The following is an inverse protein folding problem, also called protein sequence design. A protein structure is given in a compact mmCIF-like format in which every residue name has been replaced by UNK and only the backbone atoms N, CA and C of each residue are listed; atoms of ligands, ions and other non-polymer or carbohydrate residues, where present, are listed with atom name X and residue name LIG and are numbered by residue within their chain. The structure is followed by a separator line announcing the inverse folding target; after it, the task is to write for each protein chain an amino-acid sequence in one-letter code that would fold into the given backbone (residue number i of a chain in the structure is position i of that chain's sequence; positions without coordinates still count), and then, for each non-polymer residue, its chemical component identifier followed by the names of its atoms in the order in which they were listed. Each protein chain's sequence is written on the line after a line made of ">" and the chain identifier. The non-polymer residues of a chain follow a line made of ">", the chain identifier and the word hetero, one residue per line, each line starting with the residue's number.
data_IF_760569423843
#
_entry.id   IF_760569423843
#
_cell.length_a   1.000
_cell.length_b   1.000
_cell.length_c   1.000
_cell.angle_alpha   90.00
_cell.angle_beta   90.00
_cell.angle_gamma   90.00
#
_symmetry.space_group_name_H-M   'P 1'
#
loop_
_entity.id
_entity.type
_entity.pdbx_description
1 polymer ?
#
# COMPACT_ATOMS: atom_id res chain seq x y z
N UNK A 1 10.05 28.96 10.22
CA UNK A 1 9.07 28.87 9.16
C UNK A 1 10.04 28.11 7.69
N UNK A 2 11.28 27.81 7.99
CA UNK A 2 12.32 27.64 6.64
C UNK A 2 13.23 26.14 6.74
N UNK A 3 12.78 25.41 7.68
CA UNK A 3 13.83 24.37 8.06
C UNK A 3 13.63 22.96 7.15
N UNK A 4 11.96 23.21 7.38
CA UNK A 4 11.38 21.48 7.44
C UNK A 4 11.19 21.34 5.40
N UNK A 5 11.39 22.64 4.58
CA UNK A 5 10.87 22.30 3.65
C UNK A 5 12.31 21.28 2.38
N UNK A 6 13.40 21.19 3.08
CA UNK A 6 14.48 20.62 2.43
C UNK A 6 14.40 19.40 2.90
N UNK A 7 14.05 18.71 3.49
CA UNK A 7 14.37 17.01 3.95
C UNK A 7 13.48 16.86 2.98
N UNK A 8 12.40 16.87 2.43
CA UNK A 8 11.05 15.93 1.74
C UNK A 8 11.18 15.64 0.32
N UNK A 9 12.56 16.77 -0.11
CA UNK A 9 12.86 17.09 -1.76
C UNK A 9 14.82 15.82 -1.67
N UNK A 10 14.91 15.36 -0.72
CA UNK A 10 16.07 14.32 -1.19
C UNK A 10 15.61 12.76 -1.35
N UNK A 11 15.16 12.59 -2.16
CA UNK A 11 15.32 11.89 -3.81
C UNK A 11 14.26 11.56 -4.61
N UNK A 12 14.53 12.88 -5.59
CA UNK A 12 13.73 13.50 -6.47
C UNK A 12 15.13 13.55 -7.43
N UNK A 13 15.86 13.04 -7.62
CA UNK A 13 17.33 12.54 -8.49
C UNK A 13 16.97 11.36 -9.07
N UNK A 14 16.75 11.17 -10.68
CA UNK A 14 16.28 10.41 -11.29
C UNK A 14 15.08 9.47 -11.99
N UNK A 15 13.93 10.77 -12.55
CA UNK A 15 13.06 10.21 -12.87
C UNK A 15 12.85 11.38 -14.26
N UNK A 16 14.52 11.53 -15.13
CA UNK A 16 14.19 12.31 -15.92
C UNK A 16 12.83 11.15 -17.47
N UNK A 17 12.06 11.81 -18.03
CA UNK A 17 11.04 11.05 -18.54
C UNK A 17 9.89 10.55 -17.92
N UNK A 18 8.89 11.96 -16.55
CA UNK A 18 7.74 11.15 -16.77
C UNK A 18 7.14 12.83 -17.09
N UNK A 19 7.21 12.66 -18.27
CA UNK A 19 5.78 13.57 -18.83
C UNK A 19 4.43 13.25 -18.60
N UNK A 20 3.59 13.73 -17.78
CA UNK A 20 2.41 14.21 -17.24
C UNK A 20 1.51 13.15 -16.19
N UNK A 21 1.77 13.41 -15.30
CA UNK A 21 0.72 13.32 -14.07
C UNK A 21 -0.32 13.26 -14.66
N UNK A 22 -1.37 12.73 -15.50
CA UNK A 22 -2.55 12.69 -15.44
C UNK A 22 -3.48 12.01 -14.49
N UNK A 23 -4.38 12.14 -13.44
CA UNK A 23 -5.25 12.12 -12.62
C UNK A 23 -5.58 10.44 -13.25
N UNK A 24 -5.01 9.66 -12.82
CA UNK A 24 -5.05 8.18 -13.28
C UNK A 24 -6.31 7.39 -13.22
N UNK A 25 -7.03 7.69 -13.78
CA UNK A 25 -8.76 7.45 -13.87
C UNK A 25 -8.25 5.78 -13.76
N UNK A 26 -9.03 4.80 -13.24
CA UNK A 26 -9.32 3.53 -13.36
C UNK A 26 -8.93 2.84 -14.26
N UNK A 27 -7.74 1.88 -15.12
CA UNK A 27 -8.33 2.21 -16.29
C UNK A 27 -8.46 -0.10 -16.51
N UNK A 28 -9.52 -0.27 -17.20
CA UNK A 28 -9.79 -1.84 -17.32
C UNK A 28 -8.55 -2.00 -17.58
N UNK A 29 -7.90 -3.50 -16.81
CA UNK A 29 -7.05 -4.34 -17.34
C UNK A 29 -7.50 -4.87 -18.04
N UNK A 30 -6.38 -5.36 -19.63
CA UNK A 30 -7.10 -6.49 -20.25
C UNK A 30 -7.06 -7.67 -19.61
N UNK A 31 -7.91 -8.89 -19.59
CA UNK A 31 -8.08 -10.22 -18.86
C UNK A 31 -6.78 -10.83 -18.32
N UNK A 32 -6.02 -11.05 -19.32
CA UNK A 32 -4.65 -11.75 -19.21
C UNK A 32 -3.92 -10.88 -18.30
N UNK A 33 -3.81 -9.80 -17.79
CA UNK A 33 -3.53 -9.14 -16.32
C UNK A 33 -3.71 -10.18 -15.78
N UNK A 34 -4.58 -10.74 -14.91
CA UNK A 34 -4.56 -11.60 -13.95
C UNK A 34 -3.69 -12.49 -14.17
N UNK A 35 -3.65 -13.05 -14.87
CA UNK A 35 -2.82 -14.57 -14.67
C UNK A 35 -1.40 -14.77 -14.28
N UNK A 36 -1.12 -13.84 -13.69
CA UNK A 36 0.68 -14.39 -13.03
C UNK A 36 -0.24 -13.39 -11.77
N UNK A 37 -1.36 -13.40 -11.52
CA UNK A 37 -1.82 -12.96 -10.07
C UNK A 37 -2.31 -14.34 -9.24
N UNK A 38 -2.53 -15.23 -8.25
CA UNK A 38 -3.21 -15.67 -7.51
C UNK A 38 -4.25 -14.75 -6.59
N UNK A 39 -5.52 -14.79 -6.87
CA UNK A 39 -6.11 -13.90 -6.21
C UNK A 39 -7.54 -13.88 -5.91
N UNK A 40 -7.83 -14.40 -4.76
CA UNK A 40 -8.99 -15.20 -3.91
C UNK A 40 -10.09 -14.91 -4.62
N UNK A 41 -11.47 -16.25 -4.90
CA UNK A 41 -12.75 -15.35 -5.48
C UNK A 41 -13.37 -14.20 -4.25
N UNK A 42 -13.51 -14.85 -2.68
CA UNK A 42 -13.54 -13.28 -1.77
C UNK A 42 -12.65 -12.05 -1.99
N UNK A 43 -13.12 -11.30 -2.26
CA UNK A 43 -12.43 -10.37 -2.45
C UNK A 43 -11.79 -9.41 -3.69
N UNK A 44 -12.05 -10.47 -4.72
CA UNK A 44 -11.79 -10.89 -5.97
C UNK A 44 -11.97 -9.31 -6.85
N UNK A 45 -13.04 -8.57 -6.52
CA UNK A 45 -13.65 -7.47 -7.24
C UNK A 45 -12.78 -6.06 -6.63
N UNK A 46 -12.26 -5.82 -5.31
CA UNK A 46 -11.98 -4.98 -4.49
C UNK A 46 -10.31 -5.07 -5.16
N UNK A 47 -9.84 -6.39 -4.79
CA UNK A 47 -8.82 -6.71 -5.51
C UNK A 47 -7.98 -6.28 -7.51
N UNK A 48 -9.04 -6.27 -7.85
CA UNK A 48 -8.83 -5.94 -9.51
C UNK A 48 -9.44 -4.44 -9.72
N UNK A 49 -10.18 -4.23 -8.74
CA UNK A 49 -10.43 -3.17 -8.96
C UNK A 49 -9.27 -1.95 -8.02
N UNK A 50 -8.32 -2.10 -7.58
CA UNK A 50 -7.07 -1.33 -6.61
C UNK A 50 -5.66 -1.51 -7.66
N UNK A 51 -5.47 -3.02 -8.43
CA UNK A 51 -4.86 -3.57 -9.34
C UNK A 51 -5.21 -2.12 -10.75
N UNK A 52 -6.24 -1.65 -10.95
CA UNK A 52 -6.80 -1.26 -12.32
C UNK A 52 -5.92 0.33 -12.27
N UNK A 53 -5.63 0.82 -11.05
CA UNK A 53 -4.76 1.86 -10.91
C UNK A 53 -3.08 1.73 -11.08
N UNK A 54 -3.01 0.39 -10.85
CA UNK A 54 -0.96 0.39 -10.81
C UNK A 54 -1.13 -0.34 -12.64
N UNK A 55 -0.43 0.18 -13.46
CA UNK A 55 -0.67 -0.65 -14.85
C UNK A 55 0.81 -1.20 -14.84
N UNK A 56 2.02 -0.30 -13.78
CA UNK A 56 3.16 -0.99 -13.63
C UNK A 56 3.23 -2.31 -13.30
N UNK A 57 2.04 -2.89 -12.23
CA UNK A 57 2.20 -3.99 -11.83
C UNK A 57 1.82 -5.50 -12.24
N UNK A 58 1.38 -5.05 -14.03
CA UNK A 58 0.57 -5.65 -14.78
C UNK A 58 1.72 -6.83 -15.23
N UNK A 59 2.66 -7.34 -15.01
CA UNK A 59 3.69 -7.98 -15.15
C UNK A 59 4.34 -8.55 -13.63
N UNK A 60 4.09 -8.37 -12.67
CA UNK A 60 4.49 -8.02 -11.84
C UNK A 60 3.84 -9.75 -11.00
N UNK A 61 4.54 -10.45 -10.52
CA UNK A 61 4.01 -11.41 -9.80
C UNK A 61 3.27 -11.78 -8.48
N UNK A 62 1.85 -11.51 -8.07
CA UNK A 62 1.73 -11.28 -6.46
C UNK A 62 0.37 -12.42 -6.23
N UNK A 63 0.85 -12.71 -5.04
CA UNK A 63 -0.50 -13.85 -4.62
C UNK A 63 -0.68 -12.82 -3.24
N UNK A 64 -2.21 -12.53 -3.37
CA UNK A 64 -2.99 -12.11 -2.44
C UNK A 64 -3.57 -13.46 -1.63
N UNK A 65 -3.38 -13.50 -0.23
CA UNK A 65 -3.29 -14.66 0.38
C UNK A 65 -4.07 -14.67 1.56
N UNK A 66 -5.27 -15.16 2.34
CA UNK A 66 -5.61 -15.03 3.63
C UNK A 66 -4.79 -15.70 4.79
N UNK A 67 -5.03 -15.05 5.79
CA UNK A 67 -4.20 -15.48 7.03
C UNK A 67 -5.00 -15.44 8.10
N UNK A 68 -5.10 -16.12 9.40
CA UNK A 68 -5.88 -15.91 10.10
C UNK A 68 -5.82 -14.84 11.16
N UNK A 69 -4.32 -14.31 11.21
CA UNK A 69 -4.04 -13.16 11.30
C UNK A 69 -2.79 -12.65 11.19
N UNK A 70 -2.51 -11.04 11.39
CA UNK A 70 -1.46 -10.31 10.93
C UNK A 70 -0.78 -9.69 11.74
N UNK A 71 -0.30 -9.78 12.29
CA UNK A 71 0.19 -9.01 13.44
C UNK A 71 0.71 -7.35 12.96
N UNK A 72 -0.25 -6.78 14.01
CA UNK A 72 0.02 -5.29 14.22
C UNK A 72 -0.64 -4.87 12.69
N UNK A 73 -0.83 -5.33 11.74
CA UNK A 73 -2.24 -5.03 10.69
C UNK A 73 -2.66 -5.74 9.94
N UNK A 74 -4.06 -5.28 9.17
CA UNK A 74 -4.79 -6.21 8.28
C UNK A 74 -4.12 -6.77 7.60
N UNK A 75 -3.44 -5.82 6.63
CA UNK A 75 -3.12 -6.34 4.82
C UNK A 75 -1.18 -6.30 5.48
N UNK A 76 -0.62 -6.96 4.72
CA UNK A 76 0.54 -6.87 4.51
C UNK A 76 1.57 -7.19 3.24
N UNK A 77 2.07 -6.71 2.82
CA UNK A 77 2.83 -6.74 1.50
C UNK A 77 4.32 -7.20 1.91
N UNK A 78 4.93 -8.33 1.40
CA UNK A 78 6.40 -8.73 1.17
C UNK A 78 6.85 -9.50 0.09
N UNK A 79 7.85 -9.55 -0.67
CA UNK A 79 8.57 -10.71 -1.32
C UNK A 79 8.27 -11.93 -0.91
N UNK A 80 8.53 -12.90 -1.57
CA UNK A 80 8.68 -14.24 -1.30
C UNK A 80 9.96 -14.49 -1.22
N UNK A 81 10.71 -14.53 -0.19
CA UNK A 81 12.14 -14.64 -0.08
C UNK A 81 13.06 -15.62 -0.45
N UNK A 82 12.39 -16.79 -0.89
CA UNK A 82 13.09 -17.71 -1.78
C UNK A 82 13.43 -17.21 -3.32
N UNK A 83 12.63 -16.19 -3.72
CA UNK A 83 12.68 -15.64 -5.04
C UNK A 83 13.27 -14.23 -4.73
N UNK A 84 14.00 -13.74 -3.18
CA UNK A 84 14.33 -12.59 -3.47
C UNK A 84 15.86 -12.42 -4.31
N UNK A 85 16.86 -13.02 -4.22
CA UNK A 85 17.73 -13.63 -4.78
C UNK A 85 18.14 -13.55 -6.53
N UNK A 86 16.91 -13.75 -6.90
CA UNK A 86 16.30 -14.06 -8.76
C UNK A 86 16.44 -12.49 -8.98
N UNK A 87 16.83 -12.91 -10.53
CA UNK A 87 16.23 -11.76 -11.47
C UNK A 87 15.16 -10.78 -10.89
N UNK A 88 15.12 -9.73 -10.78
CA UNK A 88 13.83 -8.71 -10.30
C UNK A 88 12.63 -9.12 -11.44
N UNK A 89 12.48 -9.09 -12.04
CA UNK A 89 11.34 -9.76 -13.22
C UNK A 89 10.80 -11.03 -12.90
N UNK A 90 11.59 -12.24 -12.20
CA UNK A 90 11.61 -13.51 -11.53
C UNK A 90 11.52 -13.50 -10.31
N UNK A 91 11.11 -11.93 -9.19
CA UNK A 91 10.91 -12.06 -7.37
C UNK A 91 9.30 -12.25 -7.88
N UNK A 92 8.57 -12.57 -7.10
CA UNK A 92 7.06 -12.85 -6.60
C UNK A 92 6.87 -12.03 -5.50
N UNK A 93 5.68 -11.77 -5.23
CA UNK A 93 5.25 -10.97 -3.85
C UNK A 93 4.07 -11.44 -3.39
N UNK A 94 4.05 -11.49 -1.96
CA UNK A 94 2.45 -11.71 -1.55
C UNK A 94 2.31 -10.69 -1.12
N UNK A 95 0.86 -10.06 -1.22
CA UNK A 95 -0.04 -9.45 -0.01
C UNK A 95 -1.31 -10.44 0.61
N UNK A 96 -0.24 -10.41 2.04
CA UNK A 96 -1.31 -11.42 3.37
C UNK A 96 -2.43 -10.73 3.59
N UNK A 97 -3.58 -10.91 3.32
CA UNK A 97 -4.96 -10.11 3.45
C UNK A 97 -5.30 -11.23 5.12
N UNK A 98 -5.57 -10.74 6.65
CA UNK A 98 -6.34 -11.15 7.76
C UNK A 98 -7.69 -11.60 7.11
N UNK A 99 -7.96 -12.66 7.31
CA UNK A 99 -9.17 -12.99 7.37
C UNK A 99 -10.50 -12.43 7.86
N UNK A 100 -9.63 -12.19 9.27
CA UNK A 100 -10.92 -11.46 10.13
C UNK A 100 -10.06 -10.05 10.76
N UNK A 101 -10.93 -8.97 10.92
CA UNK A 101 -10.23 -8.10 11.83
C UNK A 101 -10.43 -7.91 13.19
N UNK A 102 -9.58 -7.89 14.47
CA UNK A 102 -9.47 -7.82 15.60
C UNK A 102 -10.41 -6.96 16.05
N UNK A 103 -11.41 -6.71 16.64
CA UNK A 103 -12.28 -5.46 17.61
C UNK A 103 -12.13 -6.05 19.17
N UNK A 104 -12.41 -4.66 19.98
CA UNK A 104 -11.99 -5.11 21.54
C UNK A 104 -12.58 -6.28 22.00
N UNK A 105 -13.73 -6.87 21.64
CA UNK A 105 -14.99 -8.15 22.15
C UNK A 105 -15.12 -8.99 21.31
N UNK A 106 -14.26 -8.69 20.31
CA UNK A 106 -15.01 -10.26 18.98
C UNK A 106 -14.47 -9.40 17.82
N UNK A 107 -14.71 -10.56 16.96
CA UNK A 107 -13.97 -10.40 15.22
C UNK A 107 -14.77 -10.07 14.06
N UNK A 108 -14.27 -9.53 13.34
CA UNK A 108 -15.57 -9.55 12.22
C UNK A 108 -14.45 -10.00 11.12
N UNK A 109 -15.42 -10.88 9.76
CA UNK A 109 -15.11 -11.40 8.86
C UNK A 109 -14.63 -10.04 7.80
N UNK A 110 -13.32 -10.36 7.21
CA UNK A 110 -13.21 -8.94 6.23
C UNK A 110 -13.88 -8.90 4.93
N UNK A 111 -14.77 -9.93 4.94
CA UNK A 111 -16.02 -9.62 4.09
C UNK A 111 -16.71 -8.80 4.31
N UNK A 112 -17.78 -8.09 5.41
CA UNK A 112 -18.10 -7.22 5.87
C UNK A 112 -17.38 -5.38 6.31
N UNK A 113 -16.50 -5.55 5.51
CA UNK A 113 -15.54 -4.54 5.40
C UNK A 113 -16.07 -3.97 4.59
N UNK A 114 -16.72 -2.76 4.37
CA UNK A 114 -16.80 -1.69 2.97
C UNK A 114 -15.83 -1.43 1.85
N UNK A 115 -16.05 -1.99 1.25
CA UNK A 115 -15.88 -2.64 -0.34
C UNK A 115 -14.61 -1.37 -0.64
N UNK A 116 -14.81 0.03 -0.87
CA UNK A 116 -14.03 1.29 -0.97
C UNK A 116 -12.87 1.09 0.56
N UNK A 117 -13.44 0.15 1.33
CA UNK A 117 -11.93 0.77 2.70
C UNK A 117 -10.86 -0.38 2.32
N UNK A 118 -11.58 -1.82 2.00
CA UNK A 118 -10.75 -2.93 1.31
C UNK A 118 -10.10 -2.09 0.49
N UNK A 119 -10.35 -1.43 -0.77
CA UNK A 119 -9.68 -1.06 -1.85
C UNK A 119 -8.47 -0.14 -1.81
N UNK A 120 -9.08 0.58 -0.57
CA UNK A 120 -7.87 1.26 0.19
C UNK A 120 -6.82 1.16 0.83
N UNK A 121 -6.97 -0.29 1.19
CA UNK A 121 -6.12 -0.93 2.17
C UNK A 121 -5.03 -1.99 0.87
N UNK A 122 -5.76 -2.29 -0.33
CA UNK A 122 -4.80 -3.01 -0.89
C UNK A 122 -4.07 -1.59 -1.59
N UNK A 123 -4.94 -0.87 -2.21
CA UNK A 123 -3.95 0.16 -2.63
C UNK A 123 -2.48 0.50 -2.11
N UNK A 124 -2.65 0.75 -0.38
CA UNK A 124 -1.72 0.98 0.30
C UNK A 124 -0.89 -0.36 0.22
N UNK A 125 -0.43 -1.36 -0.22
CA UNK A 125 -0.05 -2.87 0.05
C UNK A 125 0.64 -2.82 -1.77
N UNK A 126 0.00 -2.28 -2.70
CA UNK A 126 0.06 -2.25 -3.77
C UNK A 126 1.10 -1.24 -3.83
N UNK A 127 0.84 -0.21 -3.38
CA UNK A 127 2.03 0.76 -3.29
C UNK A 127 3.32 0.67 -2.21
N UNK A 128 3.64 -0.27 -1.12
CA UNK A 128 4.60 -1.39 -1.03
C UNK A 128 5.16 -1.96 -1.99
N UNK A 129 4.48 -3.00 -2.76
CA UNK A 129 5.10 -3.79 -4.40
C UNK A 129 5.57 -2.68 -4.93
N UNK A 130 5.28 -2.04 -5.20
CA UNK A 130 5.64 -0.71 -5.85
C UNK A 130 7.03 -0.30 -6.12
N UNK A 131 6.91 0.04 -4.79
CA UNK A 131 8.95 0.29 -4.00
C UNK A 131 9.50 -0.55 -4.28
N UNK A 132 9.29 -1.88 -3.85
CA UNK A 132 9.93 -3.33 -3.84
C UNK A 132 10.75 -3.53 -5.31
N UNK A 133 10.03 -2.39 -6.54
CA UNK A 133 10.39 -3.12 -7.57
C UNK A 133 11.75 -2.34 -7.97
N UNK A 134 12.24 -1.45 -7.99
CA UNK A 134 13.39 -0.82 -7.83
C UNK A 134 14.72 -0.91 -6.52
N UNK A 135 14.16 -1.35 -5.98
CA UNK A 135 15.22 -2.11 -5.05
C UNK A 135 15.88 -3.60 -5.30
N UNK A 136 17.23 -2.94 -5.30
CA UNK A 136 18.40 -4.84 -5.96
C UNK A 136 17.99 -5.55 -4.59
N UNK A 137 18.70 -6.36 -5.01
CA UNK A 137 18.55 -7.75 -3.32
C UNK A 137 19.13 -7.61 -1.89
N UNK A 138 20.21 -6.83 -2.14
CA UNK A 138 21.07 -6.43 -0.82
C UNK A 138 19.82 -4.98 -0.30
N UNK A 139 19.27 -4.03 -1.23
CA UNK A 139 18.37 -2.99 -0.98
C UNK A 139 17.20 -3.63 -0.10
N UNK A 140 16.64 -4.72 -0.60
CA UNK A 140 15.12 -5.26 0.01
C UNK A 140 15.69 -6.12 1.33
N UNK A 141 16.96 -6.76 1.38
CA UNK A 141 17.36 -7.12 2.95
C UNK A 141 17.64 -6.34 3.64
N UNK A 142 18.49 -4.87 3.30
CA UNK A 142 18.23 -3.54 4.61
C UNK A 142 16.77 -2.60 4.68
N UNK A 143 16.10 -2.95 3.63
CA UNK A 143 15.24 -2.38 3.72
C UNK A 143 14.00 -3.53 5.02
N UNK A 144 14.01 -4.50 4.65
CA UNK A 144 13.54 -5.72 5.73
C UNK A 144 13.69 -5.62 7.03
N UNK A 145 15.32 -4.94 7.48
CA UNK A 145 16.29 -5.02 8.62
C UNK A 145 15.97 -3.94 9.05
N UNK A 146 15.67 -2.74 8.43
CA UNK A 146 15.38 -1.58 8.74
C UNK A 146 14.27 -1.30 9.14
N UNK A 147 13.08 -2.06 8.32
CA UNK A 147 11.67 -2.08 8.78
C UNK A 147 11.17 -2.27 9.82
N UNK A 148 11.73 -3.68 10.28
CA UNK A 148 11.74 -4.01 11.83
C UNK A 148 12.39 -3.30 12.92
N UNK A 149 13.65 -2.82 12.45
CA UNK A 149 14.53 -2.20 13.59
C UNK A 149 14.21 -0.38 14.06
N UNK A 150 13.89 0.37 12.75
CA UNK A 150 13.91 1.76 12.75
C UNK A 150 12.52 2.26 12.61
N UNK A 151 11.75 2.69 13.64
CA UNK A 151 10.95 3.35 13.44
C UNK A 151 11.03 4.86 12.98
N UNK A 152 11.57 5.74 12.34
CA UNK A 152 11.58 6.35 11.61
C UNK A 152 11.72 5.64 10.02
N UNK A 153 12.64 4.86 9.87
CA UNK A 153 12.49 3.94 8.29
C UNK A 153 10.75 3.02 8.37
N UNK A 154 10.31 2.55 9.49
CA UNK A 154 9.11 2.17 9.15
C UNK A 154 8.17 3.46 8.79
N UNK A 155 8.23 4.56 9.64
CA UNK A 155 7.67 5.61 9.25
C UNK A 155 7.55 6.09 7.74
N UNK A 156 8.24 6.04 7.24
CA UNK A 156 9.13 6.93 6.05
C UNK A 156 8.30 5.63 5.09
N UNK A 157 8.65 4.59 5.53
CA UNK A 157 8.24 3.52 4.50
C UNK A 157 7.10 3.02 4.00
N UNK A 158 5.73 3.47 5.04
CA UNK A 158 4.62 3.54 5.12
C UNK A 158 4.07 4.90 5.21
N UNK A 159 4.64 5.87 4.78
CA UNK A 159 4.43 7.16 4.31
C UNK A 159 4.28 7.10 2.76
N UNK A 160 5.43 6.52 2.14
CA UNK A 160 6.08 6.45 0.62
C UNK A 160 5.12 4.60 0.58
N UNK A 161 3.75 4.04 0.94
CA UNK A 161 3.10 3.72 0.43
C UNK A 161 1.64 3.93 -0.12
N UNK A 162 1.36 5.07 1.04
CA UNK A 162 0.29 5.76 1.06
C UNK A 162 0.20 7.21 0.10
N UNK A 163 1.98 7.93 -0.20
CA UNK A 163 1.97 8.17 -1.56
C UNK A 163 1.61 7.90 -2.90
N UNK A 164 2.25 6.76 -2.37
CA UNK A 164 2.46 6.20 -3.96
C UNK A 164 0.35 5.53 -4.64
N UNK A 165 -0.63 5.08 -3.24
CA UNK A 165 -1.78 5.15 -3.86
C UNK A 165 -2.25 6.06 -4.32
N UNK A 166 -1.93 7.62 -3.35
CA UNK A 166 -2.87 9.07 -3.88
C UNK A 166 -2.08 9.07 -5.45
N UNK A 167 -0.66 9.36 -5.66
CA UNK A 167 -0.52 9.33 -6.93
C UNK A 167 -1.30 8.47 -7.43
N UNK A 168 -1.34 7.19 -7.39
CA UNK A 168 -2.32 6.43 -8.60
C UNK A 168 -3.74 6.95 -8.60
N UNK A 169 -4.12 7.77 -8.00
CA UNK A 169 -5.60 8.44 -7.77
C UNK A 169 -6.68 8.11 -6.74
N UNK A 170 -6.05 6.74 -6.13
CA UNK A 170 -7.06 6.72 -4.70
C UNK A 170 -6.93 7.35 -3.69
N UNK A 171 -6.28 8.43 -3.35
CA UNK A 171 -6.53 9.57 -2.83
C UNK A 171 -7.60 9.36 -1.59
N UNK A 172 -9.09 9.35 -2.26
CA UNK A 172 -10.25 9.78 -1.66
C UNK A 172 -10.46 7.83 -0.74
N UNK A 173 -9.87 6.45 -1.59
CA UNK A 173 -10.12 5.64 -0.64
C UNK A 173 -8.70 5.65 0.52
N UNK A 174 -8.04 5.72 0.41
CA UNK A 174 -7.17 6.18 1.59
C UNK A 174 -7.62 6.62 2.50
N UNK A 175 -7.78 8.04 2.53
CA UNK A 175 -8.88 8.91 3.43
C UNK A 175 -10.08 8.42 3.95
N UNK A 176 -10.77 7.37 2.64
CA UNK A 176 -12.45 7.08 3.43
C UNK A 176 -11.73 5.66 4.53
N UNK A 177 -10.51 4.59 4.12
CA UNK A 177 -10.44 4.35 5.10
C UNK A 177 -9.64 4.47 5.90
N UNK A 178 -9.27 5.39 6.59
CA UNK A 178 -8.85 6.05 7.93
C UNK A 178 -9.57 6.22 8.73
N UNK A 179 -10.26 7.16 8.16
CA UNK A 179 -11.44 7.70 8.77
C UNK A 179 -12.01 6.76 9.21
N UNK A 180 -12.43 5.49 8.79
CA UNK A 180 -13.01 4.06 9.15
C UNK A 180 -12.66 3.71 10.08
N UNK A 181 -11.10 3.70 10.02
CA UNK A 181 -10.25 2.81 11.06
C UNK A 181 -10.39 3.82 12.23
N UNK A 182 -10.25 4.87 12.02
CA UNK A 182 -10.04 6.25 13.77
C UNK A 182 -11.38 6.34 14.05
N UNK A 183 -12.83 6.16 13.20
CA UNK A 183 -14.13 6.59 13.62
C UNK A 183 -14.31 5.02 14.07
N UNK A 184 -13.81 3.73 14.17
CA UNK A 184 -14.43 2.57 14.51
C UNK A 184 -14.18 2.27 15.97
N UNK A 185 -15.53 2.32 17.53
CA UNK A 185 -15.26 2.45 18.41
C UNK A 185 -14.72 1.07 19.01
N UNK A 186 -14.72 0.29 18.46
CA UNK A 186 -14.74 -1.12 18.58
C UNK A 186 -13.31 -1.46 18.09
N UNK A 187 -12.51 -0.78 17.63
CA UNK A 187 -11.05 -1.42 16.86
C UNK A 187 -10.17 -1.11 18.55
N UNK A 188 -9.76 -1.97 18.35
CA UNK A 188 -8.22 -1.62 19.77
C UNK A 188 -7.51 -0.50 19.81
N UNK A 189 -7.42 0.30 20.79
CA UNK A 189 -7.07 2.04 20.75
C UNK A 189 -5.70 2.13 20.14
N UNK A 190 -4.95 0.65 20.45
CA UNK A 190 -3.21 0.84 20.24
C UNK A 190 -2.99 0.74 18.91
N UNK A 191 -4.07 -0.04 18.02
CA UNK A 191 -4.03 -0.20 16.60
C UNK A 191 -4.49 1.37 16.50
N UNK A 192 -5.02 1.99 16.49
CA UNK A 192 -6.01 3.24 15.89
C UNK A 192 -4.50 4.44 16.39
N UNK A 193 -3.81 4.21 17.37
CA UNK A 193 -2.42 5.04 18.10
C UNK A 193 -1.20 4.52 16.81
N UNK A 194 -1.06 3.48 16.42
CA UNK A 194 -0.31 3.55 15.78
C UNK A 194 -1.09 3.83 14.57
N UNK A 195 -1.46 3.81 14.32
CA UNK A 195 -2.49 4.20 12.59
C UNK A 195 -2.00 5.72 12.36
N UNK A 196 -2.45 6.45 13.64
CA UNK A 196 -2.25 7.68 13.70
C UNK A 196 -0.53 8.28 13.97
N UNK A 197 0.14 7.37 14.53
CA UNK A 197 1.56 7.41 14.30
C UNK A 197 2.15 7.84 12.71
N UNK A 198 1.93 6.70 12.30
CA UNK A 198 2.66 5.99 11.39
C UNK A 198 2.54 6.33 10.00
N UNK A 199 1.07 6.58 9.87
CA UNK A 199 0.74 7.19 8.28
C UNK A 199 -0.09 8.69 8.52
N UNK A 200 0.51 9.21 6.65
CA UNK A 200 -0.41 10.54 6.49
C UNK A 200 -1.79 10.57 7.40
N UNK A 201 -2.02 11.89 7.92
CA UNK A 201 -3.16 12.19 8.21
C UNK A 201 -4.20 12.53 7.17
N UNK A 202 -5.51 12.68 6.90
CA UNK A 202 -6.45 13.14 5.90
C UNK A 202 -6.08 14.45 5.12
N UNK A 203 -5.67 15.08 6.01
CA UNK A 203 -5.23 16.42 5.54
C UNK A 203 -4.18 16.25 4.89
N UNK A 204 -3.15 15.90 4.87
CA UNK A 204 -1.65 15.51 4.73
C UNK A 204 -2.16 14.60 3.15
N UNK A 205 -2.95 13.58 3.37
CA UNK A 205 -3.48 13.68 1.50
C UNK A 205 -3.68 14.41 0.69
N UNK A 206 -4.81 15.40 1.02
CA UNK A 206 -5.42 16.22 0.54
C UNK A 206 -4.50 17.11 -0.05
N UNK A 207 -3.24 17.55 0.72
CA UNK A 207 -2.33 18.70 0.46
C UNK A 207 -1.46 17.71 -0.99
N UNK A 208 -1.21 16.85 -0.59
CA UNK A 208 -0.88 15.75 -1.68
C UNK A 208 -0.93 15.86 -2.65
N UNK A 209 -2.13 15.60 -2.96
CA UNK A 209 -3.29 15.52 -3.87
C UNK A 209 -3.02 17.14 -4.75
N UNK A 210 -3.33 17.57 -4.40
CA UNK A 210 -3.22 19.34 -4.77
C UNK A 210 -1.86 19.51 -5.23
N UNK A 211 -0.84 19.53 -4.51
CA UNK A 211 0.14 19.80 -5.14
C UNK A 211 0.77 18.37 -6.56
N UNK A 212 0.30 17.64 -6.18
CA UNK A 212 0.28 16.70 -7.52
C UNK A 212 -0.75 17.53 -8.63
N UNK A 213 -2.15 17.71 -8.58
CA UNK A 213 -2.81 18.57 -9.90
C UNK A 213 -2.45 19.81 -10.12
N UNK A 214 -1.38 20.19 -9.37
CA UNK A 214 -0.45 21.82 -9.78
C UNK A 214 0.93 21.57 -10.35
N UNK A 215 1.27 20.44 -10.78
CA UNK A 215 2.14 19.76 -11.71
C UNK A 215 2.20 19.69 -13.39
#
# INVERSE_FOLDING_TARGET
>A
MEFIVKTVIFSALFFSSFTGYSQSKPMPLPADTYENKSIPELLSSEIKKALSYYPELQNTRIDFVFRDNIRNAVMQAQPRVKTLFKKKYKRVYKVKISRYLTLNDSTMGIEHVPHEILVGWLAHELGHVLDYLDRSSFQMVGFGFKYLTSKPFLMKAERQADTFAIMHGLADEIVKTKKYILNQEDLPKEYKDRINRLYISPEEVRHIEEEMESI
#
